data_IF_944288143277
#
_entry.id   IF_944288143277
#
_cell.length_a   1.000
_cell.length_b   1.000
_cell.length_c   1.000
_cell.angle_alpha   90.00
_cell.angle_beta   90.00
_cell.angle_gamma   90.00
#
_symmetry.space_group_name_H-M   'P 1'
#
loop_
_entity.id
_entity.type
_entity.pdbx_description
1 polymer ?
#
# COMPACT_ATOMS: atom_id res chain seq x y z
N UNK A 1 -1.24 56.15 64.98
CA UNK A 1 -1.75 55.47 66.32
C UNK A 1 -1.33 54.08 66.57
N UNK A 2 -0.23 53.37 66.70
CA UNK A 2 -0.15 52.78 67.69
C UNK A 2 -0.33 51.33 68.67
N UNK A 3 -0.07 50.85 68.38
CA UNK A 3 0.77 49.62 68.93
C UNK A 3 0.54 49.72 70.14
N UNK A 4 0.54 48.08 70.86
CA UNK A 4 1.21 46.82 70.65
C UNK A 4 0.52 45.66 71.24
N UNK A 5 0.95 44.34 71.12
CA UNK A 5 1.04 43.57 72.11
C UNK A 5 1.07 41.79 72.14
N UNK A 6 1.86 40.81 71.86
CA UNK A 6 2.10 39.60 73.09
C UNK A 6 1.01 38.62 72.67
N UNK A 7 1.65 37.25 72.61
CA UNK A 7 3.05 36.85 72.35
C UNK A 7 2.40 34.95 72.78
N UNK A 8 2.98 34.45 71.80
CA UNK A 8 3.54 32.91 72.43
C UNK A 8 2.62 31.92 72.17
N UNK A 9 3.00 30.22 71.92
CA UNK A 9 2.28 29.18 71.06
C UNK A 9 1.75 29.09 69.67
N UNK A 10 3.41 28.89 69.48
CA UNK A 10 2.95 27.86 68.00
C UNK A 10 4.46 27.64 67.65
N UNK A 11 5.68 26.98 68.07
CA UNK A 11 6.29 26.43 67.65
C UNK A 11 6.27 25.05 68.25
N UNK A 12 5.88 24.33 67.53
CA UNK A 12 6.09 22.46 66.97
C UNK A 12 5.62 22.50 65.56
N UNK A 13 5.67 21.88 64.63
CA UNK A 13 5.28 21.23 63.81
C UNK A 13 5.51 22.03 62.61
N UNK A 14 7.28 22.19 61.96
CA UNK A 14 7.53 22.51 60.93
C UNK A 14 8.12 21.61 60.55
N UNK A 15 7.84 20.54 60.69
CA UNK A 15 8.28 18.97 59.96
C UNK A 15 7.30 18.48 58.81
N UNK A 16 6.61 18.92 57.74
CA UNK A 16 6.14 18.37 57.10
C UNK A 16 6.64 17.68 56.15
N UNK A 17 7.15 16.64 55.96
CA UNK A 17 8.07 15.69 54.73
C UNK A 17 7.30 15.74 53.74
N UNK A 18 7.65 16.71 52.91
CA UNK A 18 7.84 16.63 51.27
C UNK A 18 8.11 15.26 50.91
N UNK A 19 7.41 13.95 51.07
CA UNK A 19 7.72 12.59 50.56
C UNK A 19 7.45 13.19 48.94
N UNK A 20 8.24 13.14 47.67
CA UNK A 20 8.00 12.65 46.58
C UNK A 20 7.76 11.56 46.92
N UNK A 21 6.37 10.99 46.77
CA UNK A 21 6.33 9.69 45.86
C UNK A 21 7.14 9.75 44.33
N UNK A 22 8.36 9.28 44.22
CA UNK A 22 8.73 8.91 43.03
C UNK A 22 7.83 7.56 43.01
N UNK A 23 6.89 7.36 42.38
CA UNK A 23 6.65 6.28 41.56
C UNK A 23 7.53 5.66 41.42
N UNK A 24 7.98 3.99 41.78
CA UNK A 24 8.89 3.32 41.59
C UNK A 24 8.26 2.87 39.68
N UNK A 25 8.90 3.27 38.76
CA UNK A 25 8.86 2.56 37.32
C UNK A 25 8.99 1.42 37.68
N UNK A 26 7.78 0.17 37.21
CA UNK A 26 8.05 -0.56 37.62
C UNK A 26 8.58 -1.10 36.36
N UNK A 27 9.40 -2.55 36.59
CA UNK A 27 10.33 -3.14 35.82
C UNK A 27 10.04 -3.10 34.12
N UNK A 28 11.13 -2.35 33.28
CA UNK A 28 10.73 -2.70 31.46
C UNK A 28 10.39 -3.59 31.36
N UNK A 29 9.03 -3.15 30.43
CA UNK A 29 7.98 -4.18 30.00
C UNK A 29 8.99 -4.93 28.52
N UNK A 30 8.89 -6.38 28.30
CA UNK A 30 9.69 -6.58 27.48
C UNK A 30 9.08 -6.53 25.96
N UNK A 31 7.76 -6.51 25.88
CA UNK A 31 7.34 -6.16 24.74
C UNK A 31 7.68 -4.56 24.09
N UNK A 32 7.26 -3.54 24.78
CA UNK A 32 7.38 -2.11 24.70
C UNK A 32 8.92 -1.76 24.78
N UNK A 33 9.68 -2.26 25.41
CA UNK A 33 11.03 -1.68 26.33
C UNK A 33 11.72 -2.42 25.51
N UNK A 34 12.31 -3.71 25.37
CA UNK A 34 12.96 -4.43 25.16
C UNK A 34 13.08 -5.01 23.60
N UNK A 35 12.05 -5.80 23.26
CA UNK A 35 11.80 -6.02 21.60
C UNK A 35 12.33 -5.46 21.09
N UNK A 36 11.57 -3.90 21.07
CA UNK A 36 11.94 -3.12 19.83
C UNK A 36 13.47 -2.51 20.01
N UNK A 37 14.27 -2.96 21.59
CA UNK A 37 15.92 -2.33 21.37
C UNK A 37 16.51 -3.44 20.87
N UNK A 38 16.24 -4.81 21.26
CA UNK A 38 17.17 -5.80 20.77
C UNK A 38 16.91 -6.38 18.78
N UNK A 39 15.82 -5.65 18.56
CA UNK A 39 15.46 -5.68 16.83
C UNK A 39 16.33 -4.51 16.63
N UNK A 40 15.97 -3.37 16.52
CA UNK A 40 17.07 -2.28 16.44
C UNK A 40 18.04 -1.94 16.71
N UNK A 41 19.15 -2.84 17.20
CA UNK A 41 20.54 -3.11 17.62
C UNK A 41 21.09 -4.28 17.46
N UNK A 42 20.70 -5.26 17.52
CA UNK A 42 20.93 -6.37 17.52
C UNK A 42 20.93 -7.29 15.96
N UNK A 43 19.30 -7.32 15.77
CA UNK A 43 18.86 -8.51 14.69
C UNK A 43 19.58 -8.56 13.72
N UNK A 44 20.31 -7.41 13.24
CA UNK A 44 20.82 -7.38 11.80
C UNK A 44 21.67 -8.32 11.87
N UNK A 45 22.48 -8.59 12.84
CA UNK A 45 23.65 -9.64 12.97
C UNK A 45 23.20 -11.28 13.65
N UNK A 46 22.49 -10.78 14.32
CA UNK A 46 21.90 -12.23 15.39
C UNK A 46 20.80 -12.29 15.69
N UNK A 47 20.37 -12.86 14.54
CA UNK A 47 18.87 -13.22 13.20
C UNK A 47 19.11 -14.84 12.79
N UNK A 48 18.10 -15.43 12.49
CA UNK A 48 17.78 -17.13 12.22
C UNK A 48 18.97 -16.83 10.94
N UNK A 49 18.98 -15.78 10.12
CA UNK A 49 19.89 -15.93 8.64
C UNK A 49 21.17 -15.47 9.03
N UNK A 50 21.48 -14.69 9.84
CA UNK A 50 23.16 -14.17 10.14
C UNK A 50 23.08 -14.05 11.34
N UNK A 51 23.87 -15.42 12.12
CA UNK A 51 24.16 -16.27 13.37
C UNK A 51 25.18 -15.76 13.81
N UNK A 52 25.74 -14.00 13.96
CA UNK A 52 27.45 -14.13 14.17
C UNK A 52 27.41 -14.61 15.29
N UNK A 53 28.66 -14.69 15.68
CA UNK A 53 29.22 -16.03 16.98
C UNK A 53 28.20 -16.91 17.33
N UNK A 54 27.57 -17.53 16.04
CA UNK A 54 26.30 -18.77 17.04
C UNK A 54 25.61 -18.18 17.92
N UNK A 55 25.18 -16.95 17.87
CA UNK A 55 24.43 -15.89 18.52
C UNK A 55 22.39 -15.66 17.55
N UNK A 56 21.56 -16.74 18.02
CA UNK A 56 20.35 -15.55 17.48
C UNK A 56 18.88 -15.19 18.24
N UNK A 57 19.62 -13.90 18.87
CA UNK A 57 18.69 -13.01 19.48
C UNK A 57 17.11 -13.04 19.56
N UNK A 58 16.74 -13.62 18.53
CA UNK A 58 15.41 -13.63 18.29
C UNK A 58 14.16 -14.61 19.13
N UNK A 59 15.20 -15.38 20.39
CA UNK A 59 14.62 -16.33 20.75
C UNK A 59 15.13 -16.78 22.08
N UNK A 60 14.15 -16.55 23.26
CA UNK A 60 14.87 -16.45 24.45
C UNK A 60 15.90 -17.43 25.02
N UNK A 61 15.83 -19.13 24.46
CA UNK A 61 17.17 -19.48 24.04
C UNK A 61 18.31 -18.61 23.51
N UNK A 62 18.30 -18.01 22.67
CA UNK A 62 19.54 -17.55 21.98
C UNK A 62 19.91 -16.00 22.91
N UNK A 63 19.19 -15.14 23.27
CA UNK A 63 19.01 -14.61 24.28
C UNK A 63 20.11 -15.24 25.73
N UNK A 64 19.87 -16.02 26.10
CA UNK A 64 20.30 -16.93 27.29
C UNK A 64 21.59 -17.63 26.86
N UNK A 65 21.73 -17.79 25.76
CA UNK A 65 22.60 -18.58 25.58
C UNK A 65 24.27 -18.25 26.10
N UNK A 66 25.34 -18.86 27.08
CA UNK A 66 26.64 -18.97 27.52
C UNK A 66 26.18 -18.14 28.97
N UNK A 67 24.68 -17.60 29.24
CA UNK A 67 24.92 -17.42 30.66
C UNK A 67 23.17 -16.88 30.88
N UNK A 68 23.23 -17.21 32.19
CA UNK A 68 22.22 -16.77 33.25
C UNK A 68 21.24 -15.73 32.63
N UNK A 69 20.02 -15.53 32.32
CA UNK A 69 18.91 -14.23 31.87
C UNK A 69 19.79 -13.62 30.89
N UNK A 70 21.24 -14.37 29.83
CA UNK A 70 21.63 -12.82 29.08
C UNK A 70 22.78 -12.17 29.77
N UNK A 71 22.98 -11.78 30.67
CA UNK A 71 24.38 -11.81 31.34
C UNK A 71 25.62 -11.23 30.44
N UNK A 72 25.82 -12.30 29.99
CA UNK A 72 26.97 -12.21 28.70
C UNK A 72 26.20 -11.36 27.92
N UNK A 73 25.59 -11.00 26.73
CA UNK A 73 24.99 -9.86 26.38
C UNK A 73 25.25 -8.83 26.82
N UNK A 74 24.68 -8.49 28.22
CA UNK A 74 24.59 -6.98 29.15
C UNK A 74 26.10 -6.90 29.30
N UNK A 75 26.89 -7.44 29.44
CA UNK A 75 28.66 -7.30 30.16
C UNK A 75 29.00 -7.30 28.80
N UNK A 76 28.79 -7.40 27.64
CA UNK A 76 29.85 -7.05 26.20
C UNK A 76 28.91 -5.62 25.57
N UNK A 77 27.74 -5.11 25.77
CA UNK A 77 27.45 -4.47 25.39
C UNK A 77 27.54 -2.87 26.54
N UNK A 78 27.79 -3.49 27.64
CA UNK A 78 28.40 -2.35 29.23
C UNK A 78 29.91 -2.10 28.76
N UNK A 79 30.58 -3.11 28.57
CA UNK A 79 31.84 -2.88 28.15
C UNK A 79 32.27 -2.41 26.54
N UNK A 80 31.04 -2.26 25.86
CA UNK A 80 31.07 -1.25 24.87
C UNK A 80 31.99 -2.17 23.47
N UNK A 81 32.35 -3.64 23.87
CA UNK A 81 32.52 -4.77 22.96
C UNK A 81 31.49 -5.05 21.63
N UNK A 82 30.23 -4.63 22.22
CA UNK A 82 28.90 -4.76 20.68
C UNK A 82 28.53 -3.69 21.24
N UNK A 83 27.43 -3.34 19.90
CA UNK A 83 27.77 -3.77 18.88
C UNK A 83 29.80 -3.33 18.38
N UNK A 84 30.43 -4.09 17.71
CA UNK A 84 31.56 -3.93 17.29
C UNK A 84 31.71 -2.49 16.56
N UNK A 85 32.66 -2.18 16.46
CA UNK A 85 33.16 -0.77 16.15
C UNK A 85 33.46 -0.85 14.21
N UNK A 86 32.77 0.41 13.69
CA UNK A 86 32.64 0.54 12.57
C UNK A 86 33.68 1.01 11.85
N UNK A 87 34.72 1.37 11.38
CA UNK A 87 35.74 1.83 10.44
C UNK A 87 36.43 2.96 11.13
N UNK A 88 36.80 1.38 12.55
CA UNK A 88 37.84 2.22 14.11
C UNK A 88 36.60 3.45 14.63
N UNK A 89 35.29 3.30 14.96
CA UNK A 89 34.62 4.32 15.35
C UNK A 89 33.55 3.63 16.09
N UNK A 90 33.81 3.95 17.72
CA UNK A 90 32.83 3.57 18.51
C UNK A 90 31.03 3.25 17.89
N UNK A 91 30.62 2.00 17.85
CA UNK A 91 28.80 1.96 17.80
C UNK A 91 28.71 1.80 19.06
N UNK A 92 28.99 1.88 20.37
CA UNK A 92 28.39 1.98 21.52
C UNK A 92 26.96 2.19 21.85
N UNK A 93 25.91 1.43 22.50
CA UNK A 93 24.84 2.05 22.33
C UNK A 93 24.77 3.13 23.38
N UNK A 94 23.78 4.21 23.04
CA UNK A 94 22.81 5.22 24.19
C UNK A 94 23.14 4.98 25.55
N UNK A 95 23.55 5.46 26.72
CA UNK A 95 23.94 5.01 28.20
C UNK A 95 22.45 4.81 28.36
N UNK A 96 21.38 5.02 27.99
CA UNK A 96 19.66 5.39 28.41
C UNK A 96 19.17 4.23 28.07
N UNK A 97 20.03 3.93 26.70
CA UNK A 97 19.55 1.88 26.12
C UNK A 97 19.52 1.36 26.95
N UNK A 98 21.71 1.15 27.27
CA UNK A 98 22.42 0.28 28.52
C UNK A 98 21.33 0.51 29.57
N UNK A 99 20.85 1.10 30.19
CA UNK A 99 20.49 1.14 31.42
C UNK A 99 19.27 0.23 31.56
N UNK A 100 18.41 0.58 30.15
CA UNK A 100 17.00 0.05 30.19
C UNK A 100 17.37 -1.42 30.02
N UNK A 101 18.72 -2.45 29.54
CA UNK A 101 18.81 -3.22 29.50
C UNK A 101 19.18 -3.98 31.00
N UNK A 102 20.04 -3.20 31.86
CA UNK A 102 20.27 -3.69 32.88
C UNK A 102 19.67 -3.90 33.71
N UNK A 103 18.46 -2.52 33.70
CA UNK A 103 16.96 -2.73 34.91
C UNK A 103 16.79 -3.83 34.46
N UNK A 104 16.37 -4.39 33.46
CA UNK A 104 15.50 -6.12 32.58
C UNK A 104 16.41 -6.78 33.27
N UNK A 105 17.54 -7.51 32.87
CA UNK A 105 18.34 -8.08 33.39
C UNK A 105 17.94 -8.31 34.60
N UNK A 106 18.08 -7.33 35.25
CA UNK A 106 18.37 -7.51 37.19
C UNK A 106 17.18 -7.70 37.94
N UNK A 107 15.49 -7.54 36.55
CA UNK A 107 14.68 -7.67 37.39
C UNK A 107 14.42 -9.18 36.67
N UNK A 108 14.94 -9.98 36.37
CA UNK A 108 15.01 -11.43 36.02
C UNK A 108 15.11 -11.42 34.53
N UNK A 109 15.21 -10.76 33.57
CA UNK A 109 15.14 -10.79 32.01
C UNK A 109 13.85 -11.43 31.53
N UNK A 110 12.42 -11.47 32.57
CA UNK A 110 11.01 -11.78 31.94
C UNK A 110 11.23 -11.79 30.48
N UNK A 111 11.14 -13.31 29.63
CA UNK A 111 10.53 -13.14 28.35
C UNK A 111 9.39 -13.34 27.75
N UNK A 112 8.73 -13.40 27.53
CA UNK A 112 7.52 -14.10 27.07
C UNK A 112 7.35 -15.44 26.69
N UNK A 113 6.39 -16.68 27.10
CA UNK A 113 6.93 -18.00 26.71
C UNK A 113 6.04 -17.42 24.77
N UNK A 114 7.02 -18.46 24.03
CA UNK A 114 6.56 -18.34 22.33
C UNK A 114 6.97 -17.39 21.99
N UNK A 115 7.64 -16.34 22.53
CA UNK A 115 7.92 -14.99 22.39
C UNK A 115 8.88 -14.75 20.72
N UNK A 116 8.84 -15.09 19.50
CA UNK A 116 9.79 -15.03 18.64
C UNK A 116 9.87 -13.45 18.37
N UNK A 117 11.31 -12.90 17.90
CA UNK A 117 11.31 -11.21 17.34
C UNK A 117 11.56 -11.31 16.30
N UNK A 118 11.01 -10.72 15.10
CA UNK A 118 11.14 -10.57 14.25
C UNK A 118 11.88 -8.92 13.66
N UNK A 119 12.66 -9.24 12.53
CA UNK A 119 13.57 -8.29 12.12
C UNK A 119 12.84 -6.89 11.87
N UNK A 120 11.61 -6.84 11.43
CA UNK A 120 10.87 -6.06 11.15
C UNK A 120 9.90 -5.20 12.50
N UNK A 121 10.51 -5.37 13.77
CA UNK A 121 9.59 -5.24 14.78
C UNK A 121 9.65 -2.88 14.93
N UNK A 122 11.05 -3.40 14.96
CA UNK A 122 11.65 -1.29 14.98
C UNK A 122 12.69 -1.40 13.69
N UNK A 123 12.18 0.23 13.37
CA UNK A 123 13.29 0.72 12.79
C UNK A 123 14.52 0.94 13.04
N UNK A 124 15.63 0.63 12.28
CA UNK A 124 16.95 0.93 13.05
C UNK A 124 17.38 1.99 12.15
N UNK A 125 18.96 2.04 11.94
CA UNK A 125 19.93 2.82 11.06
C UNK A 125 19.81 2.54 9.57
N UNK A 126 19.64 1.34 9.19
CA UNK A 126 19.41 0.71 7.81
C UNK A 126 18.40 0.21 7.76
N UNK A 127 16.88 0.09 8.61
CA UNK A 127 15.83 -0.74 7.58
C UNK A 127 14.93 -0.18 8.13
N UNK A 128 13.62 0.18 8.20
CA UNK A 128 11.95 0.02 8.17
C UNK A 128 12.22 -0.54 8.90
N UNK A 129 11.48 -0.10 10.27
CA UNK A 129 10.39 -1.47 10.73
C UNK A 129 9.26 -1.13 11.03
N UNK A 130 7.90 -1.85 11.21
CA UNK A 130 6.57 -1.61 11.17
C UNK A 130 5.97 -0.36 12.14
N UNK A 131 7.16 0.20 12.82
CA UNK A 131 7.13 1.50 13.43
C UNK A 131 7.53 2.86 12.48
N UNK A 132 7.48 2.52 11.54
CA UNK A 132 7.97 3.66 9.97
C UNK A 132 6.78 4.46 10.17
N UNK A 133 7.26 5.41 9.58
CA UNK A 133 5.95 7.08 9.54
C UNK A 133 5.05 6.47 8.87
N UNK A 134 5.54 6.13 7.66
CA UNK A 134 4.88 6.33 6.62
C UNK A 134 3.34 4.97 6.36
N UNK A 135 3.97 3.87 7.25
CA UNK A 135 3.35 2.73 7.68
C UNK A 135 2.08 2.85 8.66
N UNK A 136 2.01 4.08 9.13
CA UNK A 136 1.25 4.25 10.73
C UNK A 136 0.00 4.92 10.15
N UNK A 137 -0.68 4.44 10.77
CA UNK A 137 -2.31 5.05 10.73
C UNK A 137 -2.40 6.86 10.21
N UNK A 138 -2.60 7.60 9.39
CA UNK A 138 -2.90 8.89 9.42
C UNK A 138 -3.65 9.37 10.05
N UNK A 139 -3.42 10.17 11.19
CA UNK A 139 -4.11 10.81 11.94
C UNK A 139 -3.85 12.27 11.38
N UNK A 140 -5.46 12.65 11.28
CA UNK A 140 -5.44 14.61 10.51
C UNK A 140 -5.31 15.59 11.86
N UNK A 141 -3.57 16.16 11.62
CA UNK A 141 -3.01 17.19 12.24
C UNK A 141 -4.76 18.43 12.30
N UNK A 142 -4.10 18.91 13.78
CA UNK A 142 -4.14 20.49 14.24
C UNK A 142 -3.81 21.02 13.60
N UNK A 143 -4.73 22.01 12.35
CA UNK A 143 -4.63 23.39 11.30
C UNK A 143 -3.86 24.29 12.23
N UNK A 144 -2.49 24.86 11.65
CA UNK A 144 -1.82 26.22 12.75
C UNK A 144 -2.46 27.09 12.22
N UNK A 145 -2.77 27.88 13.63
CA UNK A 145 -3.75 29.33 13.65
C UNK A 145 -2.80 30.69 12.77
N UNK A 146 -2.83 30.10 11.32
CA UNK A 146 -2.20 31.36 10.65
C UNK A 146 -3.47 31.67 9.72
N UNK A 147 -3.53 32.64 9.17
CA UNK A 147 -4.81 33.08 8.00
C UNK A 147 -4.62 32.47 6.82
N UNK A 148 -5.01 32.05 5.61
CA UNK A 148 -5.10 31.70 4.32
C UNK A 148 -5.47 30.24 4.47
N UNK A 149 -5.22 29.35 3.43
CA UNK A 149 -5.31 28.05 3.29
C UNK A 149 -4.64 27.18 3.69
N UNK A 150 -4.91 25.95 4.55
CA UNK A 150 -4.32 25.10 5.81
C UNK A 150 -3.01 24.83 4.97
N UNK A 151 -2.68 24.15 4.38
CA UNK A 151 -1.76 23.61 3.31
C UNK A 151 -0.53 25.49 3.22
N UNK A 152 -0.81 26.37 3.28
CA UNK A 152 -0.05 27.46 3.89
C UNK A 152 0.35 27.69 5.04
N UNK A 153 -0.72 27.49 5.68
CA UNK A 153 -0.55 27.28 6.98
C UNK A 153 0.29 26.93 7.87
N UNK A 154 0.58 25.21 7.58
CA UNK A 154 1.89 24.24 7.96
C UNK A 154 3.21 24.83 7.38
N UNK A 155 3.18 25.34 5.96
CA UNK A 155 4.38 25.42 5.17
C UNK A 155 4.68 26.68 6.45
N UNK A 156 3.88 27.80 6.43
CA UNK A 156 3.97 29.40 6.85
C UNK A 156 4.89 28.80 8.72
N UNK A 157 4.03 28.02 8.81
CA UNK A 157 4.63 27.51 10.46
C UNK A 157 5.63 26.71 10.30
N UNK A 158 6.10 25.71 9.58
CA UNK A 158 7.87 25.58 9.56
C UNK A 158 8.66 26.60 9.30
N UNK A 159 8.60 27.58 8.27
CA UNK A 159 8.83 28.63 7.75
C UNK A 159 9.67 29.44 9.09
N UNK A 160 8.83 29.79 9.69
CA UNK A 160 8.81 30.72 10.88
C UNK A 160 9.76 29.99 12.21
N UNK A 161 9.34 28.46 12.36
CA UNK A 161 10.23 27.88 13.10
C UNK A 161 11.92 27.84 12.67
N UNK A 162 12.11 28.22 11.35
CA UNK A 162 13.52 27.78 10.60
C UNK A 162 14.26 29.34 10.46
N UNK A 163 13.29 30.02 10.76
CA UNK A 163 12.99 31.74 10.32
C UNK A 163 14.08 32.02 9.13
N UNK A 164 12.99 31.22 8.13
CA UNK A 164 12.84 31.43 6.79
C UNK A 164 11.51 32.52 6.20
N UNK A 165 11.58 32.95 5.20
CA UNK A 165 10.82 33.50 4.47
C UNK A 165 10.17 33.43 2.83
N UNK A 166 8.95 33.03 3.02
CA UNK A 166 8.69 32.89 1.84
C UNK A 166 9.48 33.46 0.26
N UNK A 167 9.31 32.95 -0.64
CA UNK A 167 10.18 33.56 -1.83
C UNK A 167 8.74 34.91 -2.52
N UNK A 168 9.25 35.88 -3.00
CA UNK A 168 8.36 37.08 -3.70
C UNK A 168 7.72 36.31 -5.13
N UNK A 169 6.53 36.37 -5.13
CA UNK A 169 5.18 35.73 -6.12
C UNK A 169 5.86 36.06 -6.81
N UNK A 170 5.99 35.10 -8.09
CA UNK A 170 6.14 35.32 -9.63
C UNK A 170 5.37 36.54 -10.10
N UNK A 171 5.63 36.83 -11.58
CA UNK A 171 5.02 38.22 -12.09
C UNK A 171 3.68 37.05 -12.52
N UNK A 172 2.47 37.88 -12.99
CA UNK A 172 1.64 37.04 -13.49
C UNK A 172 1.51 36.25 -14.82
N UNK A 173 2.73 36.90 -15.09
CA UNK A 173 3.24 36.64 -16.64
C UNK A 173 3.43 35.11 -16.48
N UNK A 174 4.45 35.08 -15.62
CA UNK A 174 4.89 33.82 -15.23
C UNK A 174 4.33 32.98 -14.72
N UNK A 175 3.55 33.27 -14.17
CA UNK A 175 2.34 32.42 -13.44
C UNK A 175 1.78 31.52 -13.46
N UNK A 176 0.64 32.30 -15.00
CA UNK A 176 -0.21 31.82 -15.88
C UNK A 176 0.81 31.04 -17.10
N UNK A 177 2.01 31.46 -17.66
CA UNK A 177 3.08 30.84 -18.67
C UNK A 177 2.94 29.37 -17.47
N UNK A 178 3.40 29.23 -16.41
CA UNK A 178 3.72 27.76 -15.69
C UNK A 178 2.29 27.54 -15.14
N UNK A 179 1.30 27.84 -15.27
CA UNK A 179 -0.50 27.05 -14.57
C UNK A 179 -0.58 26.61 -16.47
N UNK A 180 -0.09 27.06 -17.10
CA UNK A 180 -0.84 26.66 -18.71
C UNK A 180 -0.20 25.25 -18.99
N UNK A 181 1.18 25.52 -19.13
CA UNK A 181 2.69 23.99 -19.06
C UNK A 181 2.13 22.45 -17.80
N UNK A 182 1.95 23.43 -17.01
CA UNK A 182 1.90 22.36 -15.75
C UNK A 182 0.77 21.73 -15.86
N UNK A 183 -0.86 22.06 -15.89
CA UNK A 183 -2.17 21.98 -16.11
C UNK A 183 -2.35 20.93 -17.39
N UNK A 184 -1.76 22.00 -18.40
CA UNK A 184 -2.31 21.43 -20.03
C UNK A 184 -1.15 20.97 -20.98
N UNK A 185 0.00 21.05 -20.58
CA UNK A 185 1.31 20.65 -21.73
C UNK A 185 1.52 21.89 -22.76
N UNK A 186 0.42 22.69 -22.70
CA UNK A 186 0.84 23.75 -23.66
C UNK A 186 1.21 25.11 -23.23
N UNK A 187 1.62 25.85 -24.06
CA UNK A 187 1.61 27.62 -23.85
C UNK A 187 0.67 28.54 -24.05
N UNK A 188 0.09 29.07 -22.93
CA UNK A 188 -1.60 30.20 -23.41
C UNK A 188 -1.18 30.55 -24.73
N UNK A 189 -1.80 30.94 -25.71
CA UNK A 189 -1.95 31.90 -26.65
C UNK A 189 -1.59 33.50 -26.57
N UNK A 190 -1.25 34.26 -27.33
CA UNK A 190 -1.13 35.47 -26.78
C UNK A 190 -2.43 35.91 -26.50
N UNK A 191 -3.64 35.73 -26.81
CA UNK A 191 -5.07 36.43 -26.34
C UNK A 191 -5.27 35.99 -25.36
N UNK A 192 -5.26 34.42 -24.73
CA UNK A 192 -5.43 33.87 -23.58
C UNK A 192 -4.61 34.72 -22.13
N UNK A 193 -3.65 34.59 -22.99
CA UNK A 193 -2.13 35.94 -22.08
C UNK A 193 -2.54 37.47 -21.89
N UNK A 194 -3.13 37.93 -22.75
CA UNK A 194 -3.77 39.40 -22.76
C UNK A 194 -4.91 39.35 -21.90
N UNK A 195 -5.50 38.45 -21.86
CA UNK A 195 -7.22 38.51 -21.43
C UNK A 195 -6.92 38.67 -19.98
N UNK A 196 -5.73 37.46 -19.40
CA UNK A 196 -5.92 37.26 -18.08
C UNK A 196 -4.74 38.36 -17.48
N UNK A 197 -3.64 38.90 -18.24
CA UNK A 197 -3.43 39.73 -17.62
C UNK A 197 -3.78 41.13 -17.70
N UNK A 198 -4.78 41.30 -18.64
CA UNK A 198 -5.82 42.47 -18.34
C UNK A 198 -7.38 42.39 -17.43
N UNK A 199 -7.38 41.22 -16.66
CA UNK A 199 -8.34 40.37 -15.71
C UNK A 199 -7.85 41.31 -14.36
N UNK A 200 -9.06 42.20 -14.18
CA UNK A 200 -7.97 43.23 -12.84
C UNK A 200 -9.24 42.60 -12.14
N UNK A 201 -10.32 41.81 -12.22
CA UNK A 201 -11.71 41.64 -10.95
C UNK A 201 -10.92 40.20 -9.85
N UNK A 202 -11.20 40.97 -8.74
CA UNK A 202 -11.27 39.79 -7.77
C UNK A 202 -11.11 38.14 -7.93
N UNK A 203 -10.12 37.14 -7.87
CA UNK A 203 -10.68 36.33 -7.90
C UNK A 203 -9.55 35.61 -9.50
N UNK A 204 -9.39 36.48 -10.38
CA UNK A 204 -8.72 36.52 -11.58
C UNK A 204 -7.48 34.61 -11.24
N UNK A 205 -7.26 34.64 -10.81
CA UNK A 205 -5.97 33.49 -10.56
C UNK A 205 -6.77 32.51 -10.38
N UNK A 206 -7.55 32.17 -9.23
CA UNK A 206 -8.15 30.97 -9.02
C UNK A 206 -9.20 30.27 -10.98
N UNK A 207 -10.21 31.76 -11.10
CA UNK A 207 -10.62 31.35 -12.33
C UNK A 207 -10.03 31.14 -13.43
N UNK A 208 -8.49 31.13 -13.82
CA UNK A 208 -7.78 30.68 -14.63
C UNK A 208 -7.22 29.73 -14.08
N UNK A 209 -7.16 29.01 -12.73
CA UNK A 209 -6.74 27.78 -12.86
C UNK A 209 -8.19 26.66 -13.07
N UNK A 210 -9.12 26.79 -12.80
CA UNK A 210 -10.04 26.01 -12.68
C UNK A 210 -10.62 26.48 -14.08
N UNK A 211 -10.66 26.69 -15.30
CA UNK A 211 -10.55 26.66 -16.53
C UNK A 211 -9.63 26.03 -17.11
N UNK A 212 -8.53 25.93 -16.45
CA UNK A 212 -7.61 24.79 -16.93
C UNK A 212 -7.63 23.81 -16.75
N UNK A 213 -8.16 23.53 -15.40
CA UNK A 213 -8.69 22.01 -14.95
C UNK A 213 -9.96 21.42 -15.73
N UNK A 214 -10.92 22.82 -16.14
CA UNK A 214 -12.13 22.10 -16.73
C UNK A 214 -11.72 22.05 -18.07
N UNK A 215 -10.36 22.34 -18.91
CA UNK A 215 -9.90 21.71 -20.14
C UNK A 215 -9.30 20.25 -20.26
N UNK A 216 -10.56 19.40 -21.61
CA UNK A 216 -10.38 18.04 -22.18
C UNK A 216 -8.66 17.81 -21.41
N UNK A 217 -7.32 18.99 -22.29
CA UNK A 217 -6.41 19.21 -22.21
C UNK A 217 -5.57 18.44 -20.93
N UNK A 218 -6.20 18.66 -19.92
CA UNK A 218 -6.06 18.42 -18.40
C UNK A 218 -5.72 17.37 -18.34
N UNK A 219 -6.83 16.57 -18.19
CA UNK A 219 -6.87 14.85 -18.82
C UNK A 219 -5.66 14.23 -19.79
N UNK A 220 -5.69 14.77 -20.82
CA UNK A 220 -4.44 14.47 -21.92
C UNK A 220 -3.15 14.46 -21.26
N UNK A 221 -2.79 15.60 -20.35
CA UNK A 221 -1.46 16.27 -20.18
C UNK A 221 -1.12 14.80 -18.99
N UNK A 222 -1.91 15.45 -17.91
CA UNK A 222 -1.57 14.13 -16.26
C UNK A 222 -2.14 12.48 -16.99
N UNK A 223 -2.53 12.05 -17.93
CA UNK A 223 -3.13 10.67 -18.52
C UNK A 223 -1.32 10.33 -18.65
N UNK A 224 -0.70 10.83 -19.35
CA UNK A 224 0.57 10.80 -20.15
C UNK A 224 1.64 10.02 -18.60
N UNK A 225 1.53 10.59 -17.37
CA UNK A 225 2.27 10.57 -16.52
C UNK A 225 2.22 8.92 -15.53
N UNK A 226 0.67 8.98 -15.63
CA UNK A 226 -0.49 7.37 -15.58
C UNK A 226 0.18 6.39 -16.37
N UNK A 227 0.16 7.01 -17.51
CA UNK A 227 0.28 5.88 -18.48
C UNK A 227 1.78 5.15 -18.84
N UNK A 228 2.63 6.34 -18.79
CA UNK A 228 4.03 5.99 -18.05
C UNK A 228 4.22 5.08 -17.09
N UNK A 229 3.91 5.28 -15.86
CA UNK A 229 3.76 4.32 -14.57
C UNK A 229 3.21 3.21 -14.95
N UNK A 230 1.93 2.77 -15.43
CA UNK A 230 1.48 1.67 -15.78
C UNK A 230 2.07 0.82 -17.07
N UNK A 231 2.95 1.33 -17.51
CA UNK A 231 3.82 0.79 -18.30
C UNK A 231 2.64 0.50 -19.79
N UNK A 232 2.45 1.72 -20.39
CA UNK A 232 1.63 1.60 -21.32
C UNK A 232 2.07 1.51 -22.70
N UNK A 233 1.30 1.11 -23.46
CA UNK A 233 1.60 0.46 -24.86
C UNK A 233 0.75 0.48 -25.97
N UNK A 234 0.91 1.01 -26.95
CA UNK A 234 -0.28 0.53 -28.23
C UNK A 234 0.17 -0.58 -29.12
N UNK A 235 1.28 -1.18 -28.41
CA UNK A 235 1.99 -2.35 -29.16
C UNK A 235 2.53 -3.15 -27.77
N UNK A 236 2.95 -4.15 -28.19
CA UNK A 236 3.60 -5.48 -27.52
C UNK A 236 4.42 -5.14 -26.19
N UNK A 237 5.39 -4.80 -26.90
CA UNK A 237 6.60 -4.34 -26.24
C UNK A 237 8.08 -5.06 -26.50
N UNK A 238 7.43 -6.04 -27.40
CA UNK A 238 8.33 -7.26 -27.11
C UNK A 238 8.54 -7.73 -28.20
N UNK A 239 9.77 -8.47 -28.98
CA UNK A 239 9.84 -8.96 -29.69
C UNK A 239 9.56 -8.99 -30.90
N UNK A 240 8.24 -9.57 -31.28
CA UNK A 240 7.05 -9.00 -32.49
C UNK A 240 6.59 -7.55 -32.72
N UNK A 241 6.81 -7.30 -31.56
CA UNK A 241 5.91 -5.84 -31.03
C UNK A 241 4.45 -6.23 -31.80
N UNK A 242 3.93 -6.41 -31.99
CA UNK A 242 2.37 -6.26 -32.46
C UNK A 242 2.11 -5.49 -31.66
N UNK A 243 0.56 -4.90 -32.83
CA UNK A 243 -0.51 -4.06 -32.08
C UNK A 243 -1.32 -4.57 -30.94
N UNK A 244 -1.65 -4.02 -29.81
CA UNK A 244 -2.06 -4.54 -28.94
C UNK A 244 -3.90 -4.55 -29.23
N UNK A 245 -4.91 -4.95 -29.69
CA UNK A 245 -6.00 -4.69 -30.27
C UNK A 245 -7.04 -3.99 -28.76
N UNK A 246 -7.46 -2.53 -29.21
CA UNK A 246 -8.61 -1.75 -28.07
C UNK A 246 -7.90 -1.17 -27.31
N UNK A 247 -6.35 -1.79 -26.93
CA UNK A 247 -5.59 -0.67 -25.77
C UNK A 247 -5.82 0.41 -25.17
N UNK A 248 -6.30 1.16 -26.72
CA UNK A 248 -6.13 2.82 -26.24
C UNK A 248 -7.66 2.99 -25.90
N UNK A 249 -8.66 2.39 -25.40
CA UNK A 249 -9.51 2.42 -24.97
C UNK A 249 -9.73 2.41 -23.02
N UNK A 250 -8.36 2.03 -22.90
CA UNK A 250 -7.59 2.30 -21.62
C UNK A 250 -7.05 3.44 -21.21
N UNK A 251 -6.57 4.04 -22.20
CA UNK A 251 -5.92 5.49 -22.32
C UNK A 251 -6.60 6.41 -22.15
N UNK A 252 -7.85 6.47 -23.24
CA UNK A 252 -9.02 7.49 -23.38
C UNK A 252 -9.67 7.33 -21.99
N UNK A 253 -10.05 6.14 -21.10
CA UNK A 253 -10.75 5.72 -19.55
C UNK A 253 -9.68 6.72 -19.03
N UNK A 254 -8.49 6.43 -18.99
CA UNK A 254 -7.71 7.18 -18.15
C UNK A 254 -7.61 8.73 -18.09
N UNK A 255 -7.65 9.44 -19.18
CA UNK A 255 -8.01 10.81 -19.64
C UNK A 255 -9.19 11.02 -19.27
N UNK A 256 -10.50 10.66 -19.28
CA UNK A 256 -11.55 11.17 -18.71
C UNK A 256 -11.40 10.70 -17.62
N UNK A 257 -11.13 9.80 -16.63
CA UNK A 257 -11.49 9.48 -15.47
C UNK A 257 -10.75 10.43 -14.25
N UNK A 258 -9.77 11.64 -14.90
CA UNK A 258 -8.97 12.70 -14.70
C UNK A 258 -9.82 14.05 -14.77
N UNK A 259 -10.48 13.86 -15.88
CA UNK A 259 -10.97 15.15 -16.62
C UNK A 259 -12.36 15.30 -15.51
N UNK A 260 -13.01 13.41 -15.64
CA UNK A 260 -14.15 13.86 -14.62
C UNK A 260 -13.84 13.73 -12.82
N UNK A 261 -13.18 14.23 -12.67
CA UNK A 261 -12.58 14.13 -11.46
C UNK A 261 -13.00 12.91 -10.66
N UNK A 262 -12.74 11.97 -11.23
CA UNK A 262 -13.13 10.37 -10.49
C UNK A 262 -12.17 10.73 -9.16
N UNK A 263 -13.09 9.99 -7.84
CA UNK A 263 -12.83 9.75 -6.65
C UNK A 263 -11.52 8.70 -7.11
N UNK A 264 -10.47 8.90 -6.39
CA UNK A 264 -9.21 7.84 -6.19
C UNK A 264 -9.56 7.05 -5.50
N UNK A 265 -10.45 6.46 -4.88
CA UNK A 265 -10.30 5.21 -4.62
C UNK A 265 -11.69 4.49 -5.36
N UNK A 266 -11.93 4.87 -6.11
CA UNK A 266 -13.30 4.26 -7.04
C UNK A 266 -12.20 4.28 -8.37
N UNK A 267 -10.90 5.60 -8.45
CA UNK A 267 -9.85 5.26 -9.17
C UNK A 267 -9.23 3.87 -9.52
N UNK A 268 -8.97 3.69 -8.40
CA UNK A 268 -8.04 2.70 -7.76
C UNK A 268 -8.73 0.96 -8.23
N UNK A 269 -10.05 0.98 -7.66
CA UNK A 269 -10.89 0.17 -7.46
C UNK A 269 -10.83 -0.39 -8.70
N UNK A 270 -11.47 0.32 -9.88
CA UNK A 270 -11.83 0.14 -10.85
C UNK A 270 -10.69 -0.67 -11.64
N UNK A 271 -9.28 -0.03 -11.96
CA UNK A 271 -8.03 -0.97 -12.37
C UNK A 271 -7.70 -2.19 -11.65
N UNK A 272 -7.94 -2.51 -10.22
CA UNK A 272 -7.50 -3.59 -10.06
C UNK A 272 -8.56 -4.55 -10.46
N UNK A 273 -10.05 -4.42 -9.93
CA UNK A 273 -11.24 -5.44 -10.12
C UNK A 273 -12.80 -4.92 -10.69
N UNK A 274 -12.53 -4.45 -11.30
CA UNK A 274 -13.90 -3.73 -12.39
C UNK A 274 -14.27 -4.00 -13.23
N UNK A 275 -13.44 -5.05 -13.11
CA UNK A 275 -14.40 -6.77 -13.84
C UNK A 275 -15.36 -7.63 -12.73
N UNK A 276 -14.92 -7.00 -11.88
CA UNK A 276 -15.18 -7.82 -10.09
C UNK A 276 -16.25 -7.49 -9.37
N UNK A 277 -16.72 -6.13 -9.73
CA UNK A 277 -17.23 -5.23 -9.04
C UNK A 277 -18.27 -5.16 -9.10
N UNK A 278 -19.42 -5.58 -8.28
CA UNK A 278 -20.84 -5.51 -8.09
C UNK A 278 -21.93 -4.55 -8.89
N UNK A 279 -21.50 -3.74 -9.27
CA UNK A 279 -22.00 -2.63 -10.56
C UNK A 279 -21.03 -2.77 -11.44
N UNK A 280 -20.37 -3.40 -12.36
CA UNK A 280 -19.78 -3.83 -13.61
C UNK A 280 -20.74 -2.92 -14.46
N UNK A 281 -19.75 -2.29 -15.42
CA UNK A 281 -20.28 -1.41 -16.18
C UNK A 281 -18.92 -1.42 -17.34
N UNK A 282 -19.12 -1.32 -18.58
CA UNK A 282 -18.02 -1.57 -19.79
C UNK A 282 -17.46 -1.00 -19.54
N UNK A 283 -17.16 0.84 -18.70
CA UNK A 283 -16.14 1.71 -18.38
C UNK A 283 -15.45 0.56 -17.42
N UNK A 284 -16.18 0.15 -16.32
CA UNK A 284 -15.05 -0.56 -15.31
C UNK A 284 -14.24 -1.93 -15.75
N UNK A 285 -14.80 -2.31 -16.78
CA UNK A 285 -14.09 -3.32 -17.39
C UNK A 285 -12.86 -2.99 -18.38
N UNK A 286 -13.30 -1.58 -19.10
CA UNK A 286 -11.76 -0.82 -19.67
C UNK A 286 -11.08 -0.61 -18.69
N UNK A 287 -11.12 0.00 -17.46
CA UNK A 287 -10.19 -0.12 -16.38
C UNK A 287 -9.44 -1.31 -16.13
N UNK A 288 -10.07 -1.89 -15.85
CA UNK A 288 -8.71 -3.50 -15.59
C UNK A 288 -7.49 -3.67 -17.06
N UNK A 289 -8.14 -2.82 -17.70
CA UNK A 289 -6.77 -2.99 -18.85
C UNK A 289 -5.24 -2.68 -18.01
N UNK A 290 -5.26 -1.87 -16.91
CA UNK A 290 -4.21 -1.90 -16.18
C UNK A 290 -3.49 -3.14 -15.94
N UNK A 291 -3.92 -4.48 -15.66
CA UNK A 291 -3.24 -5.14 -15.41
C UNK A 291 -3.18 -5.92 -16.67
N UNK A 292 -3.83 -5.73 -18.31
CA UNK A 292 -3.10 -6.46 -19.33
C UNK A 292 -2.21 -5.17 -19.93
N UNK A 293 -1.98 -3.99 -19.44
CA UNK A 293 -0.26 -3.27 -19.77
C UNK A 293 0.69 -4.26 -20.13
N UNK A 294 1.77 -3.34 -19.69
CA UNK A 294 3.20 -4.18 -20.07
C UNK A 294 2.93 -4.63 -21.43
N UNK A 295 4.54 -5.47 -21.46
CA UNK A 295 5.22 -6.35 -22.30
C UNK A 295 4.47 -7.39 -22.01
N UNK A 296 4.05 -7.82 -23.47
CA UNK A 296 3.53 -9.17 -24.33
C UNK A 296 4.45 -10.02 -24.89
N UNK A 297 4.87 -11.40 -24.44
CA UNK A 297 5.10 -12.18 -25.31
C UNK A 297 4.42 -13.20 -25.45
N UNK A 298 4.01 -13.49 -26.70
CA UNK A 298 3.15 -14.03 -27.87
C UNK A 298 3.73 -15.26 -28.58
N UNK A 299 4.62 -15.63 -28.54
CA UNK A 299 5.74 -16.72 -28.50
C UNK A 299 6.53 -16.83 -27.24
N UNK A 300 5.58 -17.21 -25.60
CA UNK A 300 6.75 -18.05 -25.04
C UNK A 300 7.56 -19.44 -25.52
N UNK A 301 8.92 -19.29 -25.13
CA UNK A 301 9.63 -20.52 -25.40
C UNK A 301 8.99 -22.03 -24.04
N UNK A 302 8.72 -21.22 -22.90
CA UNK A 302 8.17 -21.95 -21.87
C UNK A 302 6.83 -21.34 -21.12
N UNK A 303 5.50 -21.41 -21.30
CA UNK A 303 4.35 -20.62 -20.86
C UNK A 303 3.88 -20.62 -19.31
N UNK A 304 4.67 -21.31 -18.88
CA UNK A 304 4.49 -21.77 -17.27
C UNK A 304 5.36 -20.60 -16.87
N UNK A 305 6.66 -20.25 -17.27
CA UNK A 305 7.72 -19.36 -17.15
C UNK A 305 7.57 -17.99 -17.21
N UNK A 306 6.37 -17.65 -18.40
CA UNK A 306 6.29 -16.57 -18.93
C UNK A 306 4.71 -15.83 -18.29
N UNK A 307 3.64 -17.04 -17.33
CA UNK A 307 2.96 -17.00 -16.57
C UNK A 307 3.25 -15.89 -15.46
N UNK A 308 4.71 -16.59 -15.00
CA UNK A 308 5.35 -16.23 -13.99
C UNK A 308 5.95 -14.87 -13.75
N UNK A 309 6.34 -14.54 -14.69
CA UNK A 309 7.14 -13.07 -15.02
C UNK A 309 5.72 -12.02 -15.22
N UNK A 310 4.85 -12.24 -15.93
CA UNK A 310 3.43 -11.22 -15.55
C UNK A 310 2.96 -11.40 -14.47
N UNK A 311 3.17 -12.36 -13.73
CA UNK A 311 2.22 -12.34 -12.44
C UNK A 311 3.22 -11.30 -11.45
N UNK A 312 4.91 -11.45 -11.97
CA UNK A 312 5.87 -10.42 -11.09
C UNK A 312 5.43 -9.05 -11.66
N UNK A 313 5.59 -9.01 -13.08
CA UNK A 313 4.83 -7.56 -13.61
C UNK A 313 3.71 -6.92 -12.79
N UNK A 314 2.43 -7.87 -12.84
CA UNK A 314 1.78 -7.21 -12.18
C UNK A 314 1.76 -7.16 -10.36
N UNK A 315 2.30 -7.28 -9.98
CA UNK A 315 2.85 -7.43 -8.33
C UNK A 315 3.65 -5.91 -8.05
N UNK A 316 4.36 -5.99 -9.19
CA UNK A 316 5.39 -4.60 -9.11
C UNK A 316 4.58 -3.33 -9.64
N UNK A 317 4.05 -3.56 -10.62
CA UNK A 317 3.08 -2.31 -11.20
C UNK A 317 2.16 -1.77 -10.12
N UNK A 318 1.29 -2.78 -9.58
CA UNK A 318 0.49 -1.78 -8.40
C UNK A 318 1.37 -1.88 -7.27
N UNK A 319 1.87 -2.54 -7.07
CA UNK A 319 2.59 -2.26 -5.77
C UNK A 319 3.38 -0.41 -5.43
N UNK A 320 4.26 -0.53 -7.08
CA UNK A 320 4.84 0.89 -7.41
C UNK A 320 3.51 1.66 -7.52
N UNK A 321 3.09 1.81 -7.97
CA UNK A 321 1.77 2.77 -8.64
C UNK A 321 1.05 3.12 -7.51
N UNK A 322 0.33 2.33 -6.43
CA UNK A 322 -0.46 2.78 -5.86
C UNK A 322 0.01 2.73 -4.51
N UNK A 323 1.05 2.13 -3.79
CA UNK A 323 1.66 2.29 -2.80
C UNK A 323 2.94 2.94 -2.77
N UNK A 324 3.67 3.38 -3.58
CA UNK A 324 4.98 3.66 -3.84
C UNK A 324 5.91 2.62 -3.16
N UNK A 325 5.73 1.38 -3.43
CA UNK A 325 6.56 0.45 -2.27
C UNK A 325 7.22 -0.36 -3.77
N UNK A 326 8.72 -0.85 -3.40
CA UNK A 326 8.97 -2.02 -3.98
C UNK A 326 9.44 -3.04 -4.31
N UNK A 327 7.91 -4.00 -3.65
CA UNK A 327 7.27 -5.10 -3.29
C UNK A 327 8.11 -6.05 -4.02
N UNK A 328 7.92 -6.14 -5.05
CA UNK A 328 8.99 -7.10 -6.39
C UNK A 328 10.67 -7.25 -5.86
N UNK A 329 11.42 -6.55 -4.71
CA UNK A 329 12.27 -6.74 -4.55
C UNK A 329 12.41 -8.25 -2.84
N UNK A 330 10.86 -8.39 -2.53
CA UNK A 330 10.84 -9.39 -1.49
C UNK A 330 10.61 -10.62 -2.82
N UNK A 331 10.29 -10.62 -3.86
CA UNK A 331 10.55 -12.21 -4.48
C UNK A 331 11.26 -13.51 -4.28
N UNK A 332 12.47 -12.95 -4.29
CA UNK A 332 13.21 -13.83 -3.91
C UNK A 332 13.64 -14.01 -2.24
N UNK A 333 13.46 -13.31 -1.34
CA UNK A 333 13.88 -13.03 0.19
C UNK A 333 13.28 -11.78 0.79
N UNK A 334 12.73 -12.03 1.74
CA UNK A 334 12.27 -10.40 2.52
C UNK A 334 13.22 -9.26 2.00
N UNK A 335 12.16 -7.92 2.09
CA UNK A 335 13.19 -6.81 1.40
C UNK A 335 14.14 -5.80 2.05
N UNK A 336 14.65 -5.91 1.26
CA UNK A 336 16.33 -5.55 2.08
C UNK A 336 16.08 -4.42 3.04
N UNK A 337 15.05 -3.32 2.91
CA UNK A 337 14.98 -1.80 3.90
C UNK A 337 13.44 -1.98 4.68
N UNK A 338 12.45 -1.99 3.62
CA UNK A 338 10.75 -1.81 3.98
C UNK A 338 10.89 -3.44 5.13
N UNK A 339 10.18 -3.50 5.72
CA UNK A 339 9.44 -4.49 6.68
C UNK A 339 8.32 -5.05 5.54
N UNK A 340 8.89 -5.74 4.58
CA UNK A 340 7.80 -6.54 3.59
C UNK A 340 8.26 -8.35 3.62
N UNK A 341 7.54 -9.33 3.68
CA UNK A 341 8.51 -10.22 4.14
C UNK A 341 8.25 -11.04 2.78
N UNK A 342 8.96 -11.85 2.35
CA UNK A 342 8.56 -12.74 1.01
C UNK A 342 7.32 -13.72 1.11
N UNK A 343 6.91 -13.81 2.51
CA UNK A 343 5.90 -14.24 2.33
C UNK A 343 4.45 -13.33 1.61
N UNK A 344 4.38 -12.15 2.03
CA UNK A 344 3.49 -11.14 1.71
C UNK A 344 3.54 -10.80 0.34
N UNK A 345 4.88 -10.91 -0.42
CA UNK A 345 4.88 -10.43 -1.74
C UNK A 345 4.16 -12.07 -2.59
N UNK A 346 4.04 -13.06 -2.14
CA UNK A 346 3.62 -13.88 -2.24
C UNK A 346 2.12 -13.85 -2.53
N UNK A 347 1.25 -13.73 -1.18
CA UNK A 347 0.48 -13.33 -0.61
C UNK A 347 -0.42 -12.17 -1.54
N UNK A 348 0.04 -11.15 -1.99
CA UNK A 348 -0.14 -10.18 -3.04
C UNK A 348 -0.27 -10.71 -4.26
N UNK A 349 1.19 -11.76 -4.80
CA UNK A 349 0.57 -12.30 -6.37
C UNK A 349 -0.33 -13.16 -6.31
N UNK A 350 -1.23 -13.86 -5.07
CA UNK A 350 -1.98 -14.75 -5.07
C UNK A 350 -3.85 -14.20 -5.56
N UNK A 351 -4.05 -12.71 -5.21
CA UNK A 351 -4.63 -11.90 -6.01
C UNK A 351 -4.74 -11.86 -7.32
N UNK A 352 -3.56 -11.95 -8.28
CA UNK A 352 -3.51 -11.98 -9.66
C UNK A 352 -3.19 -13.40 -10.50
N UNK A 353 -3.49 -14.58 -9.40
CA UNK A 353 -3.27 -15.39 -10.16
C UNK A 353 -4.43 -16.01 -10.21
N UNK A 354 -4.15 -16.75 -11.48
CA UNK A 354 -5.72 -16.77 -12.40
C UNK A 354 -6.15 -18.49 -11.48
N UNK A 355 -5.41 -19.17 -11.07
CA UNK A 355 -5.54 -20.70 -10.49
C UNK A 355 -4.25 -21.49 -10.63
N UNK A 356 -4.70 -22.81 -10.81
CA UNK A 356 -3.40 -23.76 -10.59
C UNK A 356 -2.82 -24.14 -12.11
N UNK A 357 -1.72 -24.70 -11.86
CA UNK A 357 -0.84 -25.06 -13.61
C UNK A 357 -1.51 -26.38 -14.05
N UNK A 358 -2.75 -26.29 -14.68
CA UNK A 358 -2.71 -27.40 -15.64
C UNK A 358 -2.18 -26.94 -16.85
N UNK A 359 -2.22 -28.07 -17.79
CA UNK A 359 -2.19 -27.35 -19.16
C UNK A 359 -3.23 -26.85 -19.93
N UNK A 360 -3.16 -26.07 -20.53
CA UNK A 360 -4.42 -25.62 -21.43
C UNK A 360 -5.25 -26.36 -21.64
N UNK A 361 -6.74 -26.14 -20.88
CA UNK A 361 -7.52 -26.61 -21.07
C UNK A 361 -7.38 -27.06 -22.66
N UNK A 362 -7.02 -28.33 -23.01
CA UNK A 362 -6.58 -29.02 -24.09
C UNK A 362 -8.11 -29.59 -24.70
N UNK A 363 -8.49 -28.60 -25.03
CA UNK A 363 -10.25 -29.07 -25.91
C UNK A 363 -11.15 -28.95 -25.31
N UNK A 364 -11.65 -28.41 -24.44
CA UNK A 364 -13.36 -27.58 -23.94
C UNK A 364 -13.53 -27.14 -25.18
N UNK A 365 -14.67 -27.30 -25.46
CA UNK A 365 -15.58 -26.65 -26.33
C UNK A 365 -16.01 -25.60 -26.36
N UNK A 366 -15.87 -24.49 -26.35
CA UNK A 366 -16.57 -23.15 -26.15
C UNK A 366 -18.07 -22.75 -27.14
N UNK A 367 -18.88 -22.73 -26.36
CA UNK A 367 -20.17 -23.10 -26.56
C UNK A 367 -21.11 -21.25 -26.36
N UNK A 368 -21.30 -20.37 -27.55
CA UNK A 368 -21.51 -19.05 -27.16
C UNK A 368 -19.75 -18.04 -27.20
N UNK A 369 -20.33 -16.80 -27.46
CA UNK A 369 -19.22 -15.68 -27.76
C UNK A 369 -20.27 -15.13 -27.07
N UNK A 370 -19.13 -14.00 -26.31
CA UNK A 370 -19.49 -12.13 -25.55
C UNK A 370 -19.00 -11.00 -27.11
N UNK A 371 -19.85 -10.19 -26.45
CA UNK A 371 -19.94 -9.12 -27.12
C UNK A 371 -17.97 -8.74 -27.46
N UNK A 372 -17.20 -8.08 -28.14
CA UNK A 372 -16.54 -7.25 -27.84
C UNK A 372 -15.08 -6.89 -26.42
N UNK A 373 -16.10 -7.08 -25.56
CA UNK A 373 -16.21 -6.85 -23.96
C UNK A 373 -16.26 -7.51 -22.62
N UNK A 374 -16.51 -8.98 -23.37
CA UNK A 374 -16.78 -9.94 -22.41
C UNK A 374 -17.90 -9.77 -21.37
N UNK A 375 -18.85 -8.54 -22.24
CA UNK A 375 -20.08 -7.69 -21.13
C UNK A 375 -21.14 -8.91 -21.59
N UNK A 376 -21.99 -8.21 -22.78
CA UNK A 376 -23.11 -9.77 -23.10
C UNK A 376 -22.93 -10.55 -23.55
N UNK A 377 -23.29 -11.75 -23.80
CA UNK A 377 -22.89 -12.87 -24.51
C UNK A 377 -23.73 -12.19 -25.77
N UNK A 378 -23.35 -12.56 -26.88
CA UNK A 378 -23.68 -12.25 -28.21
C UNK A 378 -24.46 -13.11 -29.48
N UNK A 379 -23.47 -14.25 -28.78
CA UNK A 379 -23.54 -15.33 -30.02
C UNK A 379 -24.26 -16.92 -28.93
N UNK A 380 -24.97 -17.28 -29.50
CA UNK A 380 -25.38 -18.42 -28.88
C UNK A 380 -25.78 -18.61 -26.80
N UNK A 381 -26.59 -17.17 -26.81
CA UNK A 381 -26.90 -16.75 -25.56
C UNK A 381 -27.58 -18.07 -24.74
N UNK A 382 -26.50 -18.42 -23.69
CA UNK A 382 -26.67 -19.69 -22.75
C UNK A 382 -26.67 -18.77 -21.46
N UNK A 383 -28.08 -19.58 -20.74
CA UNK A 383 -28.23 -19.38 -19.51
C UNK A 383 -27.91 -20.80 -18.94
N UNK A 384 -27.39 -20.53 -17.28
CA UNK A 384 -26.80 -21.53 -16.57
C UNK A 384 -27.58 -22.88 -16.66
N UNK A 385 -28.91 -22.19 -16.22
CA UNK A 385 -29.80 -23.22 -16.26
C UNK A 385 -29.83 -24.52 -17.76
N UNK A 386 -29.82 -23.82 -18.89
CA UNK A 386 -29.05 -25.07 -19.83
C UNK A 386 -28.27 -25.74 -20.06
N UNK A 387 -27.43 -25.09 -19.44
CA UNK A 387 -25.56 -25.99 -19.03
C UNK A 387 -26.51 -27.08 -17.84
N UNK A 388 -26.96 -26.64 -17.21
CA UNK A 388 -27.81 -27.32 -15.84
C UNK A 388 -28.33 -28.65 -16.87
N UNK A 389 -29.82 -28.30 -17.59
CA UNK A 389 -30.16 -29.44 -18.42
C UNK A 389 -29.75 -30.59 -19.34
N UNK A 390 -28.53 -29.74 -20.29
CA UNK A 390 -27.28 -30.01 -20.54
C UNK A 390 -26.62 -31.46 -19.89
N UNK A 391 -26.08 -31.42 -18.89
CA UNK A 391 -25.40 -31.85 -17.97
C UNK A 391 -26.16 -33.21 -17.58
N UNK A 392 -27.78 -32.82 -17.26
CA UNK A 392 -28.52 -34.22 -16.30
C UNK A 392 -29.09 -34.63 -18.03
N UNK A 393 -28.67 -33.87 -19.04
CA UNK A 393 -29.26 -35.28 -20.15
C UNK A 393 -28.17 -35.99 -20.33
N UNK A 394 -26.59 -35.43 -20.54
CA UNK A 394 -25.69 -36.20 -20.79
C UNK A 394 -25.81 -37.35 -19.56
N UNK A 395 -25.98 -37.31 -18.54
CA UNK A 395 -25.76 -38.26 -17.53
C UNK A 395 -27.15 -39.22 -17.42
N UNK A 396 -28.09 -38.99 -18.51
CA UNK A 396 -29.04 -39.93 -19.24
C UNK A 396 -30.52 -39.40 -18.32
N UNK A 397 -30.61 -38.39 -17.69
CA UNK A 397 -31.45 -38.24 -16.88
C UNK A 397 -32.60 -36.78 -17.39
N UNK A 398 -33.68 -37.31 -17.83
CA UNK A 398 -34.26 -36.59 -18.20
C UNK A 398 -34.66 -35.51 -17.42
N UNK A 399 -34.49 -33.90 -17.09
CA UNK A 399 -34.93 -33.01 -16.38
C UNK A 399 -36.27 -32.67 -16.48
N UNK A 400 -37.32 -33.02 -17.46
CA UNK A 400 -38.52 -32.28 -17.36
C UNK A 400 -39.20 -33.58 -16.69
N UNK A 401 -39.19 -34.80 -16.85
CA UNK A 401 -39.56 -35.94 -16.19
C UNK A 401 -39.97 -36.01 -14.64
N UNK A 402 -38.55 -35.46 -14.71
CA UNK A 402 -38.96 -34.93 -12.94
C UNK A 402 -39.83 -34.16 -12.54
N UNK A 403 -40.98 -34.29 -13.21
CA UNK A 403 -41.66 -33.24 -12.55
C UNK A 403 -42.87 -33.80 -11.72
N UNK A 404 -43.05 -32.74 -10.56
CA UNK A 404 -44.10 -33.49 -9.77
C UNK A 404 -45.01 -32.04 -9.44
N UNK A 405 -46.81 -32.27 -8.77
CA UNK A 405 -47.49 -30.96 -8.59
C UNK A 405 -47.32 -30.71 -6.83
N UNK A 406 -46.79 -29.05 -6.60
CA UNK A 406 -46.20 -28.62 -5.32
C UNK A 406 -47.32 -27.07 -5.48
N UNK A 407 -48.20 -27.49 -4.75
CA UNK A 407 -49.41 -26.23 -3.98
C UNK A 407 -50.12 -26.04 -5.56
N UNK A 408 -50.35 -26.55 -6.61
CA UNK A 408 -51.04 -26.21 -7.77
C UNK A 408 -50.03 -25.90 -8.86
N UNK A 409 -49.06 -25.70 -8.43
CA UNK A 409 -47.64 -25.54 -9.36
C UNK A 409 -47.01 -26.86 -9.74
N UNK A 410 -46.44 -27.05 -10.81
CA UNK A 410 -45.81 -28.09 -11.67
C UNK A 410 -44.65 -27.99 -11.36
N UNK A 411 -43.83 -28.10 -10.15
CA UNK A 411 -42.33 -28.23 -9.90
C UNK A 411 -41.37 -29.10 -10.39
N UNK A 412 -39.88 -29.32 -10.73
CA UNK A 412 -39.34 -30.05 -11.25
C UNK A 412 -38.46 -30.31 -10.16
N UNK A 413 -38.11 -31.54 -9.65
CA UNK A 413 -37.41 -32.34 -8.50
C UNK A 413 -35.77 -31.69 -8.69
N UNK A 414 -35.22 -31.51 -9.70
CA UNK A 414 -33.90 -30.41 -9.68
C UNK A 414 -33.52 -29.10 -9.55
N UNK A 415 -34.99 -28.67 -9.77
CA UNK A 415 -35.00 -26.75 -10.16
C UNK A 415 -34.18 -26.64 -11.16
N UNK A 416 -34.05 -27.10 -12.42
CA UNK A 416 -33.53 -27.06 -13.76
C UNK A 416 -34.77 -26.84 -14.82
N UNK A 417 -34.55 -25.82 -15.36
CA UNK A 417 -35.83 -25.12 -16.13
C UNK A 417 -34.80 -24.84 -17.93
N UNK A 418 -33.81 -24.81 -17.86
CA UNK A 418 -33.62 -24.77 -19.34
C UNK A 418 -32.98 -25.53 -20.23
N UNK A 419 -32.96 -25.33 -21.43
CA UNK A 419 -33.06 -26.30 -22.73
C UNK A 419 -31.74 -26.75 -22.88
N UNK A 420 -32.03 -28.20 -22.96
CA UNK A 420 -30.46 -29.13 -23.65
C UNK A 420 -29.80 -28.46 -25.16
N UNK A 421 -28.63 -27.82 -24.55
CA UNK A 421 -27.46 -27.43 -26.20
C UNK A 421 -27.24 -28.62 -26.76
N UNK A 422 -27.84 -28.70 -27.72
CA UNK A 422 -27.60 -30.02 -28.52
C UNK A 422 -26.23 -30.11 -29.23
N UNK A 423 -25.99 -29.23 -29.57
CA UNK A 423 -24.52 -28.79 -29.97
C UNK A 423 -22.81 -29.27 -29.06
N UNK A 424 -23.82 -29.09 -27.93
CA UNK A 424 -22.62 -29.93 -27.10
C UNK A 424 -22.52 -31.21 -26.79
N UNK A 425 -23.84 -31.77 -26.98
CA UNK A 425 -24.18 -33.09 -26.92
C UNK A 425 -23.98 -34.01 -28.19
N UNK A 426 -23.24 -33.22 -29.12
CA UNK A 426 -22.97 -33.87 -29.87
C UNK A 426 -21.24 -33.82 -30.37
#
# INVERSE_FOLDING_TARGET
MALPGRTEWLLINLFFMTQLMVAAAGAPDFNRDIAPLIAKRCLECHNERDIKGELNLTTHEGFTKGTKNGRLLLDLVTQGEMPPKQKGLSQKLPDDEIRLLEEWVESGAAWPSDRVLGLHEATSDVRAGRDWWSLQPVKRPAVPQLTGHPVDAFVRAKLKKVTMTPAKRASHRALARRAYFDLTGLPPSPGEMEQFLADTAPGAWPRLIDRLLASPRYGERWARHWLDLVRFAETDGYERDKLKPNIWRYRDWVINALNDDMPYPRFVAEQLAGDEIGNRTEQSVIATGLIRAGTWNDEPNDPADYLYTRLEDMVHTTTTAFLGLTVKCARCHDHKFDPILQSDYYRIASFFWAGPIGQANQGGRSYGETDEFGFEAVVNKTHVHDIHATILHLMGIDHEALSYFHQGRKETLTDVHGRIIREICA
#
